data_IF_458304151350
#
_entry.id   IF_458304151350
#
_cell.length_a   1.000
_cell.length_b   1.000
_cell.length_c   1.000
_cell.angle_alpha   90.00
_cell.angle_beta   90.00
_cell.angle_gamma   90.00
#
_symmetry.space_group_name_H-M   'P 1'
#
loop_
_entity.id
_entity.type
_entity.pdbx_description
1 polymer ?
#
# COMPACT_ATOMS: atom_id res chain seq x y z
N UNK A 1 -45.75 19.52 -17.30
CA UNK A 1 -44.17 19.54 -17.36
C UNK A 1 -43.93 19.17 -15.78
N UNK A 2 -42.70 18.14 -15.88
CA UNK A 2 -42.22 17.89 -14.59
C UNK A 2 -40.70 18.78 -14.79
N UNK A 3 -40.83 19.13 -13.60
CA UNK A 3 -39.84 20.56 -12.99
C UNK A 3 -38.01 20.07 -12.93
N UNK A 4 -37.82 20.80 -13.63
CA UNK A 4 -36.00 20.37 -13.74
C UNK A 4 -35.37 21.12 -11.97
N UNK A 5 -34.48 19.82 -12.20
CA UNK A 5 -33.78 19.85 -10.24
C UNK A 5 -32.37 20.53 -10.72
N UNK A 6 -32.14 21.61 -9.68
CA UNK A 6 -30.79 22.48 -9.63
C UNK A 6 -29.46 21.40 -8.76
N UNK A 7 -28.77 20.37 -9.84
CA UNK A 7 -27.36 19.68 -9.80
C UNK A 7 -26.14 20.30 -9.64
N UNK A 8 -26.36 21.63 -9.33
CA UNK A 8 -25.05 22.58 -9.24
C UNK A 8 -24.54 22.04 -7.70
N UNK A 9 -25.51 21.96 -6.93
CA UNK A 9 -24.56 21.80 -5.45
C UNK A 9 -23.95 20.26 -5.89
N UNK A 10 -24.89 19.40 -6.40
CA UNK A 10 -23.74 18.33 -6.20
C UNK A 10 -22.53 18.28 -7.05
N UNK A 11 -22.62 19.07 -8.03
CA UNK A 11 -21.64 18.93 -9.40
C UNK A 11 -20.59 19.82 -8.01
N UNK A 12 -20.67 20.75 -7.44
CA UNK A 12 -19.40 21.41 -6.24
C UNK A 12 -19.18 20.70 -5.43
N UNK A 13 -20.01 19.86 -4.68
CA UNK A 13 -19.54 18.96 -4.03
C UNK A 13 -18.57 17.66 -4.57
N UNK A 14 -18.83 17.64 -6.04
CA UNK A 14 -17.81 16.44 -6.77
C UNK A 14 -16.59 17.42 -6.90
N UNK A 15 -16.48 18.34 -6.97
CA UNK A 15 -15.56 19.22 -6.70
C UNK A 15 -14.46 19.33 -5.80
N UNK A 16 -15.27 19.55 -4.54
CA UNK A 16 -14.80 19.76 -3.10
C UNK A 16 -14.23 18.12 -2.89
N UNK A 17 -14.83 17.15 -3.19
CA UNK A 17 -14.81 15.91 -2.96
C UNK A 17 -13.28 15.42 -4.29
N UNK A 18 -12.88 16.08 -5.28
CA UNK A 18 -11.82 15.77 -6.29
C UNK A 18 -10.51 16.36 -5.55
N UNK A 19 -10.74 17.58 -4.78
CA UNK A 19 -9.53 18.29 -4.32
C UNK A 19 -9.63 17.38 -3.08
N UNK A 20 -10.36 16.74 -2.32
CA UNK A 20 -9.73 15.97 -1.13
C UNK A 20 -8.96 14.43 -1.30
N UNK A 21 -9.87 13.98 -2.60
CA UNK A 21 -8.77 12.96 -2.92
C UNK A 21 -7.61 12.81 -3.52
N UNK A 22 -7.20 14.18 -4.53
CA UNK A 22 -6.05 14.00 -4.87
C UNK A 22 -4.59 14.77 -3.98
N UNK A 23 -5.32 15.27 -2.76
CA UNK A 23 -4.53 15.64 -1.47
C UNK A 23 -4.40 14.69 -0.70
N UNK A 24 -5.44 14.05 -0.51
CA UNK A 24 -5.17 12.38 0.16
C UNK A 24 -3.87 10.94 -0.60
N UNK A 25 -4.29 11.55 -1.95
CA UNK A 25 -3.84 10.34 -3.25
C UNK A 25 -2.00 10.73 -3.00
N UNK A 26 -1.43 12.48 -3.01
CA UNK A 26 0.26 12.99 -3.21
C UNK A 26 0.13 12.34 -1.60
N UNK A 27 -1.00 12.61 -0.24
CA UNK A 27 -0.37 12.18 0.95
C UNK A 27 0.15 10.58 0.88
N UNK A 28 -0.52 9.81 0.31
CA UNK A 28 -0.56 8.24 0.15
C UNK A 28 0.95 7.74 -0.25
N UNK A 29 0.88 8.58 -1.58
CA UNK A 29 2.37 8.80 -2.35
C UNK A 29 3.49 8.90 -1.83
N UNK A 30 3.62 10.29 -0.75
CA UNK A 30 4.49 10.06 -0.08
C UNK A 30 4.66 9.36 1.10
N UNK A 31 3.81 8.91 1.84
CA UNK A 31 4.07 7.51 2.55
C UNK A 31 4.69 6.35 1.56
N UNK A 32 4.23 6.36 0.52
CA UNK A 32 4.60 5.22 0.03
C UNK A 32 6.27 5.57 -0.06
N UNK A 33 6.88 6.44 -0.85
CA UNK A 33 8.15 6.87 -0.90
C UNK A 33 8.96 6.63 0.78
N UNK A 34 8.68 6.95 1.28
CA UNK A 34 8.77 7.13 3.01
C UNK A 34 9.30 5.12 3.29
N UNK A 35 7.89 5.00 3.23
CA UNK A 35 8.00 3.08 3.55
C UNK A 35 9.12 2.21 2.39
N UNK A 36 9.21 2.91 0.86
CA UNK A 36 10.40 2.27 0.07
C UNK A 36 11.88 2.83 0.57
N UNK A 37 12.19 3.84 1.38
CA UNK A 37 13.29 4.31 1.82
C UNK A 37 13.81 3.40 3.11
N UNK A 38 12.78 3.32 3.81
CA UNK A 38 12.76 2.69 5.09
C UNK A 38 12.74 1.03 4.74
N UNK A 39 12.65 0.28 3.57
CA UNK A 39 12.77 -0.59 3.67
C UNK A 39 14.07 -1.30 2.78
N UNK A 40 14.26 -0.35 2.09
CA UNK A 40 15.59 -0.56 1.49
C UNK A 40 16.76 0.00 2.37
N UNK A 41 17.12 0.25 3.40
CA UNK A 41 17.79 0.31 4.45
C UNK A 41 18.00 -1.11 4.86
N UNK A 42 16.28 -1.75 5.22
CA UNK A 42 16.64 -3.12 6.30
C UNK A 42 16.87 -3.85 5.46
N UNK A 43 16.03 -3.94 4.11
CA UNK A 43 17.26 -4.88 3.02
C UNK A 43 18.62 -4.86 2.78
N UNK A 44 19.39 -3.35 3.26
CA UNK A 44 20.96 -3.37 2.57
C UNK A 44 21.79 -3.40 3.91
N UNK A 45 20.71 -3.95 5.32
CA UNK A 45 22.03 -4.35 6.57
C UNK A 45 21.50 -5.55 6.32
N UNK A 46 20.44 -6.46 6.25
CA UNK A 46 20.21 -7.62 6.28
C UNK A 46 20.96 -8.49 6.54
N UNK A 47 21.83 -8.69 5.22
CA UNK A 47 23.00 -9.34 5.59
C UNK A 47 23.86 -9.42 6.11
N UNK A 48 24.31 -8.26 6.66
CA UNK A 48 25.43 -7.54 7.88
C UNK A 48 24.76 -8.25 9.10
N UNK A 49 23.73 -8.12 9.46
CA UNK A 49 23.15 -8.85 10.37
C UNK A 49 22.71 -9.93 10.72
N UNK A 50 22.45 -10.58 9.66
CA UNK A 50 22.33 -12.42 9.47
C UNK A 50 23.24 -13.03 9.99
N UNK A 51 24.76 -12.32 9.24
CA UNK A 51 26.14 -12.63 9.65
C UNK A 51 26.59 -12.96 10.84
N UNK A 52 26.39 -10.88 11.46
CA UNK A 52 26.66 -11.63 12.98
C UNK A 52 25.83 -12.21 14.01
N UNK A 53 24.53 -12.37 13.09
CA UNK A 53 23.76 -13.79 13.96
C UNK A 53 24.02 -14.67 14.22
N UNK A 54 24.73 -15.39 12.87
CA UNK A 54 25.42 -17.04 12.99
C UNK A 54 26.09 -16.84 13.31
N UNK A 55 27.45 -16.07 13.07
CA UNK A 55 28.62 -16.21 14.20
C UNK A 55 28.49 -16.14 15.78
N UNK A 56 27.09 -15.77 16.28
CA UNK A 56 27.07 -15.29 17.41
C UNK A 56 26.28 -16.90 17.93
N UNK A 57 25.58 -17.21 17.14
CA UNK A 57 24.50 -18.58 17.42
C UNK A 57 25.74 -19.86 17.71
N UNK A 58 26.78 -19.51 16.03
CA UNK A 58 27.58 -20.86 16.33
C UNK A 58 28.22 -21.00 17.11
N UNK A 59 28.86 -19.47 17.91
CA UNK A 59 29.80 -19.62 19.15
C UNK A 59 29.19 -20.00 20.29
N UNK A 60 27.63 -20.00 20.18
CA UNK A 60 26.84 -20.47 21.64
C UNK A 60 27.46 -21.84 21.68
N UNK A 61 26.86 -22.75 20.27
CA UNK A 61 27.00 -24.37 20.32
C UNK A 61 28.00 -24.92 21.29
N UNK A 62 29.63 -24.48 20.73
CA UNK A 62 30.48 -24.99 21.87
C UNK A 62 30.18 -25.15 23.35
N UNK A 63 30.15 -23.59 23.23
CA UNK A 63 30.30 -23.12 25.14
C UNK A 63 28.95 -23.96 25.78
N UNK A 64 27.62 -24.40 24.79
CA UNK A 64 26.63 -25.52 25.47
C UNK A 64 27.37 -26.55 25.85
N UNK A 65 28.21 -27.27 25.18
CA UNK A 65 28.37 -28.39 25.06
C UNK A 65 29.80 -28.44 26.12
N UNK A 66 30.48 -27.54 26.48
CA UNK A 66 31.74 -27.47 27.02
C UNK A 66 31.32 -27.87 28.40
N UNK A 67 29.58 -26.72 28.99
CA UNK A 67 28.95 -26.62 29.94
C UNK A 67 28.48 -27.92 30.32
N UNK A 68 27.84 -28.78 29.57
CA UNK A 68 27.26 -30.33 30.05
C UNK A 68 28.44 -31.37 29.79
N UNK A 69 29.94 -30.95 29.46
CA UNK A 69 31.37 -32.06 29.66
C UNK A 69 31.83 -31.60 31.36
N UNK A 70 32.11 -30.26 31.24
CA UNK A 70 32.54 -29.77 32.51
C UNK A 70 31.79 -30.10 33.62
N UNK A 71 30.09 -30.49 33.65
CA UNK A 71 29.04 -30.63 34.88
C UNK A 71 29.31 -32.24 34.56
N UNK A 72 29.73 -32.69 33.67
CA UNK A 72 29.96 -34.24 33.84
C UNK A 72 31.25 -34.78 34.24
N UNK A 73 32.28 -34.15 34.27
CA UNK A 73 33.17 -34.65 34.52
C UNK A 73 33.33 -33.87 36.27
N UNK A 74 32.87 -33.03 36.67
CA UNK A 74 32.36 -32.95 37.88
C UNK A 74 31.78 -33.47 38.82
N UNK A 75 30.62 -34.33 38.35
CA UNK A 75 29.65 -35.00 38.71
C UNK A 75 30.68 -36.48 38.86
N UNK A 76 31.05 -36.42 37.90
CA UNK A 76 32.00 -37.65 37.86
C UNK A 76 33.35 -37.89 38.71
N UNK A 77 34.02 -36.86 39.14
CA UNK A 77 34.67 -36.67 40.14
C UNK A 77 34.52 -36.73 41.96
N UNK A 78 33.25 -36.44 41.92
CA UNK A 78 32.31 -35.96 43.34
C UNK A 78 31.77 -37.56 43.37
N UNK A 79 31.79 -38.05 42.38
CA UNK A 79 31.47 -39.78 42.68
C UNK A 79 33.08 -40.54 43.03
N UNK A 80 33.98 -40.29 42.01
CA UNK A 80 35.39 -41.13 42.54
C UNK A 80 35.00 -40.14 43.96
N UNK A 81 35.59 -39.24 44.23
CA UNK A 81 36.07 -39.42 45.44
C UNK A 81 35.31 -39.87 46.68
N UNK A 82 34.30 -40.40 46.79
CA UNK A 82 33.29 -40.86 47.89
C UNK A 82 33.52 -42.20 47.48
N UNK A 83 33.91 -42.73 46.88
CA UNK A 83 34.72 -44.49 46.31
C UNK A 83 35.48 -44.79 47.26
N UNK A 84 35.30 -45.96 48.58
CA UNK A 84 36.26 -46.41 49.27
C UNK A 84 37.27 -47.92 48.84
N UNK A 85 38.49 -47.34 49.11
CA UNK A 85 38.95 -48.85 47.93
C UNK A 85 39.17 -49.76 49.31
N UNK A 86 39.32 -50.96 48.52
CA UNK A 86 39.35 -51.95 50.02
C UNK A 86 40.65 -52.86 49.89
N UNK A 87 41.38 -52.70 48.51
CA UNK A 87 42.52 -52.64 48.82
C UNK A 87 43.75 -51.89 48.28
N UNK A 88 45.24 -51.94 48.95
CA UNK A 88 46.30 -51.27 48.24
C UNK A 88 46.24 -50.88 46.75
N UNK A 89 46.06 -52.09 46.11
CA UNK A 89 45.90 -51.66 44.52
C UNK A 89 45.11 -50.90 43.97
N UNK A 90 43.44 -51.34 44.51
CA UNK A 90 42.36 -50.33 44.36
C UNK A 90 42.76 -49.12 44.93
N UNK A 91 43.49 -48.89 45.51
CA UNK A 91 43.72 -47.16 46.42
C UNK A 91 44.81 -46.73 45.37
N UNK A 92 45.82 -47.19 44.81
CA UNK A 92 46.36 -46.63 43.81
C UNK A 92 45.82 -46.19 42.35
N UNK A 93 44.98 -47.31 41.97
CA UNK A 93 43.99 -46.97 40.56
C UNK A 93 43.24 -46.29 40.83
N UNK A 94 42.74 -45.61 42.18
CA UNK A 94 41.57 -44.78 42.53
C UNK A 94 42.29 -43.06 42.59
N UNK A 95 43.40 -43.81 42.89
CA UNK A 95 44.22 -41.97 43.28
C UNK A 95 44.73 -41.48 41.87
N UNK A 96 45.66 -42.89 41.13
CA UNK A 96 45.17 -42.15 39.21
C UNK A 96 44.20 -42.02 38.52
N UNK A 97 42.91 -42.41 38.92
CA UNK A 97 41.78 -42.14 38.27
C UNK A 97 40.94 -40.54 38.61
N UNK A 98 41.29 -40.44 40.10
CA UNK A 98 41.07 -39.11 40.48
C UNK A 98 42.29 -38.13 39.96
N UNK A 99 43.09 -38.24 40.04
CA UNK A 99 43.95 -36.98 39.16
C UNK A 99 43.80 -36.82 37.54
N UNK A 100 43.87 -37.92 37.54
CA UNK A 100 43.37 -37.64 35.50
C UNK A 100 42.28 -36.93 35.40
N UNK A 101 40.85 -37.43 36.27
CA UNK A 101 40.23 -36.88 36.10
C UNK A 101 39.93 -35.26 36.35
N UNK A 102 40.63 -35.49 37.87
CA UNK A 102 40.91 -33.28 37.82
C UNK A 102 42.02 -32.61 36.72
N UNK A 103 42.61 -33.27 36.14
CA UNK A 103 42.94 -32.74 35.21
C UNK A 103 42.24 -32.74 33.47
N UNK A 104 41.45 -33.68 33.34
CA UNK A 104 40.64 -33.25 32.44
C UNK A 104 39.52 -32.41 32.69
N UNK A 105 39.04 -32.16 33.93
CA UNK A 105 38.47 -31.50 34.29
C UNK A 105 38.85 -29.99 34.37
N UNK A 106 40.05 -29.28 34.86
CA UNK A 106 40.47 -28.72 34.55
C UNK A 106 40.86 -27.90 33.34
N UNK A 107 41.65 -28.90 32.31
CA UNK A 107 41.12 -28.72 30.39
C UNK A 107 40.31 -28.19 30.22
N UNK A 108 38.78 -28.74 30.77
CA UNK A 108 37.51 -28.38 30.18
C UNK A 108 37.11 -27.08 30.25
N UNK A 109 37.39 -27.22 31.97
CA UNK A 109 36.88 -25.93 32.34
C UNK A 109 37.66 -24.49 31.78
N UNK A 110 38.92 -24.95 31.09
CA UNK A 110 39.60 -23.53 30.25
C UNK A 110 39.79 -23.55 29.23
N UNK A 111 39.07 -24.87 28.46
CA UNK A 111 38.55 -24.81 27.18
C UNK A 111 36.41 -23.99 26.93
N UNK A 112 36.48 -24.12 28.19
CA UNK A 112 34.92 -23.10 28.31
C UNK A 112 35.30 -21.54 28.81
N UNK A 113 36.21 -21.40 29.21
CA UNK A 113 36.43 -20.61 29.51
C UNK A 113 37.00 -19.24 28.27
N UNK A 114 37.93 -20.48 27.27
CA UNK A 114 38.17 -19.53 25.78
C UNK A 114 36.91 -19.79 25.33
N UNK A 115 35.85 -20.20 25.03
CA UNK A 115 34.54 -20.51 24.47
C UNK A 115 33.69 -19.39 24.75
N UNK A 116 33.87 -19.23 25.99
CA UNK A 116 33.26 -17.93 26.75
C UNK A 116 33.39 -16.77 26.54
N UNK A 117 34.68 -16.79 25.99
CA UNK A 117 35.03 -15.02 26.31
C UNK A 117 35.13 -15.07 24.47
N UNK A 118 35.34 -15.81 24.09
CA UNK A 118 35.01 -15.77 22.17
C UNK A 118 33.26 -15.11 22.50
N UNK A 119 32.50 -15.94 22.91
CA UNK A 119 30.77 -15.37 22.81
C UNK A 119 30.96 -14.14 23.55
N UNK A 120 31.65 -13.79 24.53
CA UNK A 120 31.37 -12.54 25.16
C UNK A 120 32.10 -11.41 24.08
N UNK A 121 32.72 -11.78 23.58
CA UNK A 121 33.50 -10.84 22.53
C UNK A 121 31.84 -10.63 20.75
N UNK A 122 31.94 -11.74 20.38
CA UNK A 122 31.13 -11.33 19.42
C UNK A 122 29.66 -10.88 19.92
N UNK A 123 28.92 -10.78 21.23
CA UNK A 123 28.21 -9.97 21.71
C UNK A 123 28.20 -8.93 21.66
N UNK A 124 29.44 -8.22 21.92
CA UNK A 124 29.84 -6.79 22.01
C UNK A 124 29.39 -6.84 20.07
N UNK A 125 29.76 -6.81 19.48
CA UNK A 125 29.17 -6.33 17.87
C UNK A 125 27.88 -6.88 17.71
N UNK A 126 27.53 -8.23 17.96
CA UNK A 126 26.08 -8.45 17.72
C UNK A 126 24.94 -7.99 18.24
N UNK A 127 25.01 -7.65 19.73
CA UNK A 127 24.31 -6.68 20.64
C UNK A 127 23.97 -5.83 20.05
N UNK A 128 24.59 -4.45 19.83
CA UNK A 128 23.98 -3.14 18.85
C UNK A 128 24.25 -3.36 17.74
N UNK A 129 24.12 -4.56 16.74
CA UNK A 129 23.34 -4.99 15.54
C UNK A 129 22.21 -5.50 15.72
N UNK A 130 21.82 -6.16 17.02
CA UNK A 130 20.35 -6.48 16.91
C UNK A 130 19.54 -5.08 17.16
N UNK A 131 19.84 -4.71 18.11
CA UNK A 131 19.26 -3.36 18.67
C UNK A 131 18.70 -2.79 17.55
N UNK A 132 19.86 -2.38 16.32
CA UNK A 132 19.86 -1.45 15.74
C UNK A 132 18.81 -1.91 14.51
N UNK A 133 18.67 -3.66 14.58
CA UNK A 133 18.07 -4.06 13.11
C UNK A 133 16.70 -4.05 13.68
N UNK A 134 16.38 -4.62 15.26
CA UNK A 134 15.03 -4.15 15.44
C UNK A 134 14.60 -2.78 15.27
N UNK A 135 15.07 -1.82 15.77
CA UNK A 135 14.73 -0.76 15.29
C UNK A 135 14.27 -0.11 13.93
N UNK A 136 15.35 -1.00 13.12
CA UNK A 136 15.08 -0.72 11.59
C UNK A 136 13.86 -1.30 11.37
N UNK A 137 13.29 -2.43 11.49
CA UNK A 137 12.27 -3.61 11.14
C UNK A 137 10.97 -2.53 11.97
N UNK A 138 11.49 -2.23 13.38
CA UNK A 138 9.80 -1.07 14.07
C UNK A 138 9.93 -0.21 13.42
N UNK A 139 10.59 0.70 12.63
CA UNK A 139 10.67 2.01 12.01
C UNK A 139 10.19 1.85 10.41
N UNK A 140 10.04 0.53 9.82
CA UNK A 140 9.92 0.01 8.77
C UNK A 140 8.12 -0.29 8.58
N UNK A 141 8.21 -1.50 9.89
CA UNK A 141 6.65 -1.34 10.22
C UNK A 141 6.11 -0.15 10.59
N UNK A 142 6.14 0.58 11.37
CA UNK A 142 5.36 1.84 11.48
C UNK A 142 5.40 2.52 10.26
N UNK A 143 6.22 3.02 8.95
CA UNK A 143 6.18 3.31 8.25
C UNK A 143 5.50 2.51 6.94
N UNK A 144 4.87 1.37 6.71
CA UNK A 144 4.27 0.65 6.19
C UNK A 144 2.64 0.43 6.84
N UNK A 145 2.59 0.48 7.99
CA UNK A 145 1.74 0.76 8.89
C UNK A 145 0.62 1.93 8.16
N UNK A 146 1.48 3.50 8.47
CA UNK A 146 1.00 4.38 8.00
C UNK A 146 0.82 4.65 6.70
N UNK A 147 1.14 4.20 5.66
CA UNK A 147 0.84 4.13 3.92
C UNK A 147 -0.20 3.76 3.79
N UNK A 148 -0.61 2.42 5.00
CA UNK A 148 -1.86 1.63 4.60
C UNK A 148 -2.74 1.89 5.12
N UNK A 149 -2.92 2.34 5.84
CA UNK A 149 -3.96 3.65 6.81
C UNK A 149 -4.41 4.75 5.62
N UNK A 150 -4.16 5.84 5.65
CA UNK A 150 -3.86 6.76 4.35
C UNK A 150 -4.12 6.10 3.18
N UNK A 151 -3.70 5.03 3.08
CA UNK A 151 -4.06 4.48 1.36
C UNK A 151 -5.62 3.96 1.23
N UNK A 152 -5.69 3.52 2.31
CA UNK A 152 -7.37 3.21 2.84
C UNK A 152 -8.30 4.33 2.80
N UNK A 153 -8.07 5.31 3.78
CA UNK A 153 -8.94 6.11 3.45
C UNK A 153 -8.69 6.87 1.85
N UNK A 154 -7.62 7.17 1.52
CA UNK A 154 -7.84 7.59 -0.11
C UNK A 154 -9.08 6.77 -0.57
N UNK A 155 -8.92 5.14 -0.96
CA UNK A 155 -9.57 4.68 -1.48
C UNK A 155 -11.15 4.99 -0.92
N UNK A 156 -11.82 4.77 0.13
CA UNK A 156 -13.05 5.32 0.52
C UNK A 156 -13.33 6.55 0.62
N UNK A 157 -12.32 7.67 -0.09
CA UNK A 157 -12.71 8.41 -0.32
C UNK A 157 -13.06 8.91 -2.00
N UNK A 158 -12.16 8.21 -2.59
CA UNK A 158 -12.32 7.62 -4.17
C UNK A 158 -14.02 7.65 -4.17
N UNK A 159 -14.06 6.36 -3.73
CA UNK A 159 -14.93 5.36 -4.04
C UNK A 159 -16.38 6.96 -3.52
N UNK A 160 -16.18 7.31 -2.42
CA UNK A 160 -17.10 8.11 -2.18
C UNK A 160 -17.62 9.86 -3.21
N UNK A 161 -16.46 10.10 -3.80
CA UNK A 161 -16.32 10.60 -4.93
C UNK A 161 -17.19 10.04 -6.34
N UNK A 162 -16.49 8.79 -6.43
CA UNK A 162 -17.10 8.57 -7.57
C UNK A 162 -18.86 8.14 -7.57
N UNK A 163 -19.50 7.59 -6.43
CA UNK A 163 -20.65 7.90 -5.98
C UNK A 163 -21.51 8.74 -5.97
N UNK A 164 -20.76 10.21 -5.63
CA UNK A 164 -21.42 11.39 -5.80
C UNK A 164 -21.35 11.95 -6.94
N UNK A 165 -20.30 11.80 -7.84
CA UNK A 165 -19.86 11.99 -9.39
C UNK A 165 -21.35 11.11 -10.34
N UNK A 166 -21.35 9.71 -10.01
CA UNK A 166 -22.56 8.95 -10.44
C UNK A 166 -24.22 9.26 -10.18
N UNK A 167 -24.22 9.76 -8.90
CA UNK A 167 -25.53 10.50 -8.27
C UNK A 167 -25.47 11.80 -9.05
N UNK A 168 -24.74 12.62 -9.56
CA UNK A 168 -24.76 14.19 -10.24
C UNK A 168 -25.30 13.55 -11.71
N UNK A 169 -24.39 12.75 -12.71
CA UNK A 169 -24.32 12.28 -13.70
C UNK A 169 -26.49 11.72 -13.73
N UNK A 170 -26.64 10.96 -12.84
CA UNK A 170 -28.12 10.41 -12.68
C UNK A 170 -28.66 11.38 -12.98
N UNK A 171 -28.71 12.44 -11.99
CA UNK A 171 -29.67 13.43 -11.86
C UNK A 171 -30.03 14.24 -13.11
N UNK A 172 -28.15 14.57 -13.79
CA UNK A 172 -28.49 15.53 -14.98
C UNK A 172 -29.28 14.59 -16.40
N UNK A 173 -28.93 12.96 -16.28
CA UNK A 173 -30.09 12.71 -17.43
C UNK A 173 -31.06 12.22 -16.74
N UNK A 174 -31.82 12.81 -15.25
CA UNK A 174 -33.05 12.74 -15.40
C UNK A 174 -33.98 14.11 -15.73
N UNK A 175 -33.41 15.00 -15.84
CA UNK A 175 -33.39 16.56 -16.48
C UNK A 175 -33.67 16.43 -17.79
N UNK A 176 -32.75 15.44 -18.59
CA UNK A 176 -32.95 15.34 -19.79
C UNK A 176 -34.29 14.71 -20.33
N UNK A 177 -34.09 13.53 -19.98
CA UNK A 177 -35.33 12.99 -19.76
C UNK A 177 -37.01 13.63 -19.68
N UNK A 178 -36.90 14.73 -19.04
CA UNK A 178 -38.00 15.31 -18.72
C UNK A 178 -38.52 16.65 -20.24
N UNK A 179 -37.13 17.09 -20.51
CA UNK A 179 -37.07 17.58 -21.67
C UNK A 179 -37.23 16.98 -23.08
N UNK A 180 -35.95 16.23 -23.39
CA UNK A 180 -36.04 15.26 -24.46
C UNK A 180 -36.63 13.92 -24.32
N UNK A 181 -37.76 13.81 -24.45
CA UNK A 181 -38.33 12.30 -24.23
C UNK A 181 -38.17 11.44 -25.31
N UNK A 182 -37.48 11.50 -26.29
CA UNK A 182 -36.42 10.17 -26.92
C UNK A 182 -35.51 9.77 -25.99
N UNK A 183 -34.79 10.58 -24.77
CA UNK A 183 -33.91 10.00 -23.84
C UNK A 183 -34.62 9.00 -22.94
N UNK A 184 -35.87 8.73 -23.09
CA UNK A 184 -36.97 7.57 -22.33
C UNK A 184 -36.08 6.47 -22.45
N UNK A 185 -36.19 6.34 -24.25
CA UNK A 185 -35.55 5.05 -24.48
C UNK A 185 -34.45 4.58 -24.63
N UNK A 186 -33.34 5.69 -24.08
CA UNK A 186 -31.71 5.46 -24.30
C UNK A 186 -31.34 4.90 -22.57
N UNK A 187 -30.57 5.34 -22.14
CA UNK A 187 -29.88 5.46 -20.87
C UNK A 187 -30.71 5.93 -19.75
N UNK A 188 -31.29 4.88 -18.86
CA UNK A 188 -31.84 5.27 -17.88
C UNK A 188 -31.13 6.16 -16.87
N UNK A 189 -31.47 6.83 -15.84
CA UNK A 189 -30.25 7.68 -14.62
C UNK A 189 -29.85 6.69 -13.69
N UNK A 190 -30.68 5.30 -13.56
CA UNK A 190 -29.95 4.54 -12.52
C UNK A 190 -28.52 3.58 -13.15
N UNK A 191 -28.79 3.85 -14.47
CA UNK A 191 -27.34 3.07 -15.43
C UNK A 191 -26.37 3.83 -15.21
N UNK A 192 -26.27 5.34 -14.53
CA UNK A 192 -25.21 5.71 -14.04
C UNK A 192 -24.36 5.50 -12.99
N UNK A 193 -24.81 4.66 -11.88
CA UNK A 193 -24.61 4.11 -10.85
C UNK A 193 -23.56 2.37 -11.21
N UNK A 194 -24.41 2.05 -12.70
CA UNK A 194 -23.84 0.07 -12.82
C UNK A 194 -22.75 0.89 -13.59
N UNK A 195 -22.97 1.81 -14.36
CA UNK A 195 -21.73 1.93 -15.44
C UNK A 195 -20.74 2.11 -14.69
N UNK A 196 -20.68 3.11 -12.86
CA UNK A 196 -19.41 2.99 -12.47
C UNK A 196 -19.26 2.13 -11.61
N UNK A 197 -20.03 1.41 -11.03
CA UNK A 197 -19.43 0.50 -9.85
C UNK A 197 -19.41 -1.18 -10.14
N UNK A 198 -19.87 -1.70 -11.73
CA UNK A 198 -19.73 -2.86 -12.20
C UNK A 198 -18.28 -2.84 -13.34
N UNK A 199 -17.72 -3.38 -12.66
CA UNK A 199 -16.53 -3.88 -13.23
C UNK A 199 -16.21 -3.65 -15.00
N UNK A 200 -16.91 -4.77 -15.60
CA UNK A 200 -16.57 -4.68 -17.19
C UNK A 200 -17.61 -3.18 -17.66
N UNK A 201 -18.89 -3.19 -17.29
CA UNK A 201 -19.28 -1.86 -17.74
C UNK A 201 -18.15 -1.06 -17.44
N UNK A 202 -17.72 -0.67 -16.45
CA UNK A 202 -16.88 0.60 -15.74
C UNK A 202 -15.84 1.18 -17.07
N UNK A 203 -15.24 0.16 -17.87
CA UNK A 203 -14.21 0.51 -18.92
C UNK A 203 -14.73 1.35 -20.08
N UNK A 204 -16.02 1.14 -20.17
CA UNK A 204 -16.51 1.63 -21.62
C UNK A 204 -18.22 2.79 -21.29
N UNK A 205 -18.85 2.71 -20.53
CA UNK A 205 -20.15 2.69 -19.95
C UNK A 205 -20.27 4.24 -19.73
N UNK A 206 -18.91 4.54 -18.78
CA UNK A 206 -18.89 5.99 -18.20
C UNK A 206 -18.75 6.80 -19.29
N UNK A 207 -18.09 6.65 -20.10
CA UNK A 207 -17.47 7.49 -21.40
C UNK A 207 -18.63 7.85 -22.26
N UNK A 208 -18.99 6.62 -22.30
CA UNK A 208 -21.01 6.66 -23.16
C UNK A 208 -21.92 7.51 -22.94
N UNK A 209 -21.98 6.93 -21.69
CA UNK A 209 -22.86 7.72 -20.79
C UNK A 209 -22.38 9.24 -20.15
N UNK A 210 -21.76 9.71 -20.01
CA UNK A 210 -21.22 11.16 -20.01
C UNK A 210 -20.92 11.88 -21.35
N UNK A 211 -20.79 11.39 -22.18
CA UNK A 211 -21.00 11.88 -23.80
C UNK A 211 -22.48 11.77 -24.26
N UNK A 212 -23.03 11.56 -24.14
CA UNK A 212 -24.25 10.82 -24.22
C UNK A 212 -25.32 12.57 -23.55
N UNK A 213 -25.07 12.01 -21.98
CA UNK A 213 -25.53 13.10 -21.58
C UNK A 213 -25.28 15.06 -21.78
N UNK A 214 -23.85 14.77 -22.20
CA UNK A 214 -23.52 16.01 -22.34
C UNK A 214 -24.33 16.56 -24.07
N UNK A 215 -23.66 15.21 -24.99
CA UNK A 215 -24.13 16.14 -25.67
C UNK A 215 -25.74 16.22 -26.64
N UNK A 216 -26.66 15.42 -26.23
CA UNK A 216 -28.14 15.90 -25.64
C UNK A 216 -28.26 16.75 -25.19
N UNK A 217 -27.68 17.39 -23.59
CA UNK A 217 -27.54 18.44 -23.66
C UNK A 217 -27.87 19.91 -24.72
N UNK A 218 -26.98 19.69 -25.35
CA UNK A 218 -26.22 20.54 -26.29
C UNK A 218 -27.60 21.23 -27.41
N UNK A 219 -27.96 19.41 -27.97
CA UNK A 219 -28.88 19.30 -28.71
C UNK A 219 -30.29 20.18 -28.11
N UNK A 220 -30.54 19.68 -27.21
CA UNK A 220 -31.84 20.55 -26.56
C UNK A 220 -31.73 22.04 -26.04
N UNK A 221 -30.79 22.46 -25.74
CA UNK A 221 -30.63 23.90 -26.07
C UNK A 221 -30.69 24.60 -27.34
N UNK A 222 -29.96 23.92 -28.30
CA UNK A 222 -29.82 24.30 -29.30
C UNK A 222 -31.53 24.12 -30.24
N UNK A 223 -32.18 23.42 -29.83
CA UNK A 223 -33.53 23.29 -30.37
C UNK A 223 -34.65 24.28 -29.95
N UNK A 224 -34.33 24.49 -28.32
CA UNK A 224 -35.12 25.62 -27.45
C UNK A 224 -34.12 26.85 -28.19
N UNK A 225 -33.28 27.23 -29.01
CA UNK A 225 -32.77 28.18 -29.45
C UNK A 225 -31.81 29.58 -28.98
N UNK A 226 -31.36 28.58 -27.51
CA UNK A 226 -30.74 29.35 -26.40
C UNK A 226 -29.20 29.31 -26.79
N UNK A 227 -28.73 28.32 -27.75
CA UNK A 227 -26.96 28.21 -28.06
C UNK A 227 -26.86 27.80 -29.71
N UNK A 228 -26.26 28.54 -30.44
CA UNK A 228 -26.18 27.80 -31.93
C UNK A 228 -24.75 26.56 -31.77
N UNK A 229 -24.92 25.64 -31.97
CA UNK A 229 -24.30 24.57 -32.42
C UNK A 229 -23.25 24.92 -33.52
N UNK A 230 -21.79 25.05 -33.00
CA UNK A 230 -20.98 24.21 -34.05
C UNK A 230 -20.55 22.89 -34.04
N UNK A 231 -21.00 22.46 -35.50
CA UNK A 231 -20.49 20.88 -35.24
C UNK A 231 -18.94 20.55 -34.95
N UNK A 232 -17.70 21.53 -35.20
CA UNK A 232 -16.77 21.62 -34.17
C UNK A 232 -16.17 21.21 -33.32
N UNK A 233 -17.53 21.81 -32.64
CA UNK A 233 -17.83 21.89 -30.91
C UNK A 233 -18.20 20.27 -30.38
N UNK A 234 -18.67 19.71 -30.77
CA UNK A 234 -18.92 18.73 -30.62
C UNK A 234 -17.82 17.52 -30.75
N UNK A 235 -16.97 17.83 -32.00
CA UNK A 235 -16.72 16.75 -32.05
C UNK A 235 -15.03 16.98 -30.64
N UNK A 236 -14.74 18.18 -30.74
CA UNK A 236 -13.56 18.62 -29.21
C UNK A 236 -14.16 18.04 -28.32
N UNK A 237 -15.54 18.04 -27.66
CA UNK A 237 -16.53 18.17 -26.41
C UNK A 237 -15.71 16.37 -26.72
N UNK A 238 -16.70 16.00 -27.30
CA UNK A 238 -16.31 14.17 -27.41
C UNK A 238 -14.73 13.68 -27.17
N UNK A 239 -13.70 14.38 -27.95
CA UNK A 239 -12.09 14.23 -27.83
C UNK A 239 -11.80 14.29 -26.34
N UNK A 240 -12.36 15.85 -25.82
CA UNK A 240 -11.94 16.07 -24.40
C UNK A 240 -12.46 15.08 -23.62
N UNK A 241 -13.54 14.40 -23.45
CA UNK A 241 -14.33 13.31 -22.58
C UNK A 241 -14.01 12.08 -22.98
N UNK A 242 -12.91 11.68 -23.71
CA UNK A 242 -12.31 10.95 -24.60
C UNK A 242 -11.03 10.56 -23.78
N UNK A 243 -10.18 11.60 -23.72
CA UNK A 243 -8.75 12.05 -22.83
C UNK A 243 -8.63 12.15 -21.76
N UNK A 244 -10.08 12.56 -21.30
CA UNK A 244 -10.45 12.44 -19.62
C UNK A 244 -10.36 11.16 -19.37
N UNK A 245 -11.00 10.23 -19.88
CA UNK A 245 -11.91 9.31 -19.94
C UNK A 245 -10.35 8.23 -19.71
N UNK A 246 -9.33 8.34 -20.69
CA UNK A 246 -8.36 7.70 -20.81
C UNK A 246 -7.28 7.88 -20.05
N UNK A 247 -7.34 9.17 -19.30
CA UNK A 247 -6.26 9.56 -17.86
C UNK A 247 -6.83 8.97 -16.58
N UNK A 248 -8.42 9.01 -16.65
CA UNK A 248 -8.86 8.45 -15.65
C UNK A 248 -8.76 6.68 -15.51
N UNK A 249 -8.81 5.94 -16.47
CA UNK A 249 -8.25 4.66 -16.86
C UNK A 249 -6.75 4.14 -16.15
N UNK A 250 -6.24 5.21 -16.74
CA UNK A 250 -4.64 5.07 -16.43
C UNK A 250 -4.15 5.11 -15.18
N UNK A 251 -4.95 6.40 -13.99
CA UNK A 251 -4.71 6.83 -12.90
C UNK A 251 -5.11 5.25 -12.48
N UNK A 252 -6.10 4.91 -12.73
CA UNK A 252 -6.23 3.41 -11.80
C UNK A 252 -5.92 2.51 -12.26
N UNK A 253 -5.16 2.20 -13.30
CA UNK A 253 -4.56 0.97 -13.59
C UNK A 253 -3.15 1.29 -13.05
N UNK A 254 -2.36 2.70 -12.75
CA UNK A 254 -0.69 2.47 -11.92
C UNK A 254 -1.64 2.56 -10.52
N UNK A 255 -2.42 3.16 -9.88
CA UNK A 255 -2.65 2.42 -8.47
C UNK A 255 -2.72 1.55 -8.35
N UNK A 256 -3.84 0.75 -8.93
CA UNK A 256 -3.62 -0.90 -9.20
C UNK A 256 -2.38 -1.69 -8.79
N UNK A 257 -1.37 -1.03 -9.99
CA UNK A 257 -0.33 -1.64 -9.93
C UNK A 257 0.66 -1.25 -8.84
N UNK A 258 1.07 0.22 -8.31
CA UNK A 258 1.22 0.20 -7.13
C UNK A 258 0.75 -0.35 -5.96
N UNK A 259 -0.07 -0.58 -5.77
CA UNK A 259 -1.31 -1.32 -4.29
C UNK A 259 -0.98 -2.99 -3.95
N UNK A 260 -0.62 -3.94 -5.84
CA UNK A 260 -0.67 -4.69 -5.93
C UNK A 260 0.90 -4.95 -5.55
N UNK A 261 1.98 -4.51 -5.98
CA UNK A 261 3.03 -4.36 -6.12
C UNK A 261 3.92 -4.49 -5.16
N UNK A 262 3.14 -3.46 -3.69
CA UNK A 262 3.37 -3.39 -2.91
C UNK A 262 2.79 -4.58 -2.02
N UNK A 263 1.66 -4.96 -1.76
CA UNK A 263 1.09 -6.09 -1.29
C UNK A 263 1.62 -7.68 -1.28
N UNK A 264 1.91 -7.46 -2.79
CA UNK A 264 2.52 -8.85 -3.14
C UNK A 264 4.32 -8.99 -2.13
N UNK A 265 4.94 -7.93 -2.42
CA UNK A 265 6.10 -7.62 -1.95
C UNK A 265 6.56 -8.60 -0.27
N UNK A 266 5.17 -8.44 0.47
CA UNK A 266 5.64 -9.02 1.47
C UNK A 266 5.56 -11.14 2.10
N UNK A 267 5.36 -11.32 0.55
CA UNK A 267 5.26 -12.56 0.43
C UNK A 267 6.15 -13.59 0.12
N UNK A 268 7.16 -13.30 -0.52
CA UNK A 268 8.40 -13.79 -1.54
C UNK A 268 9.47 -13.36 -2.15
N UNK A 269 9.62 -12.18 -3.00
CA UNK A 269 9.95 -11.74 -3.58
C UNK A 269 10.71 -10.16 -3.30
N UNK A 270 11.32 -10.32 -2.25
CA UNK A 270 12.88 -9.20 -1.95
C UNK A 270 12.98 -8.44 -3.47
N UNK A 271 11.91 -7.81 -4.39
CA UNK A 271 12.70 -7.41 -5.51
C UNK A 271 12.68 -5.57 -5.31
N UNK A 272 13.87 -5.37 -5.41
CA UNK A 272 14.21 -3.86 -5.40
C UNK A 272 14.06 -2.95 -5.75
N UNK A 273 12.71 -2.90 -5.57
CA UNK A 273 11.67 -2.32 -6.83
C UNK A 273 11.90 -0.81 -6.32
N UNK A 274 12.38 0.43 -7.09
CA UNK A 274 12.25 1.85 -6.24
C UNK A 274 11.05 2.11 -7.31
N UNK A 275 9.89 2.58 -6.49
CA UNK A 275 8.54 3.01 -7.09
C UNK A 275 8.99 4.48 -6.81
N UNK A 276 9.96 5.33 -7.08
CA UNK A 276 10.09 6.55 -7.07
C UNK A 276 10.06 7.29 -8.22
N UNK A 277 10.34 7.05 -9.83
CA UNK A 277 9.53 7.27 -10.45
C UNK A 277 8.39 7.21 -11.17
N UNK A 278 8.32 5.84 -10.85
CA UNK A 278 6.12 5.31 -10.79
C UNK A 278 5.22 6.70 -9.89
N UNK A 279 5.72 6.77 -9.16
CA UNK A 279 4.86 7.55 -7.62
C UNK A 279 4.69 8.94 -8.37
N UNK A 280 6.37 9.73 -8.95
CA UNK A 280 5.87 10.96 -9.69
C UNK A 280 5.05 10.72 -10.98
N UNK A 281 5.12 9.76 -11.82
CA UNK A 281 3.91 9.21 -12.72
C UNK A 281 2.88 9.03 -12.70
N UNK A 282 2.07 8.67 -11.66
CA UNK A 282 0.91 8.69 -10.88
C UNK A 282 0.41 9.51 -10.47
N UNK A 283 1.21 10.01 -9.62
CA UNK A 283 0.92 12.17 -9.34
C UNK A 283 0.36 12.95 -10.42
N UNK A 284 1.03 12.81 -11.77
CA UNK A 284 1.17 13.73 -12.99
C UNK A 284 -0.42 13.52 -13.42
N UNK A 285 -0.23 11.77 -13.70
CA UNK A 285 -1.34 11.56 -14.20
C UNK A 285 -2.58 11.71 -13.49
N UNK A 286 -2.62 11.52 -12.40
CA UNK A 286 -4.15 11.82 -10.94
C UNK A 286 -4.16 13.42 -11.21
N UNK A 287 -3.40 14.32 -11.12
CA UNK A 287 -3.62 15.75 -11.61
C UNK A 287 -4.28 15.99 -12.42
N UNK A 288 -3.70 15.35 -13.39
CA UNK A 288 -4.42 15.82 -14.69
C UNK A 288 -5.48 15.42 -15.54
N UNK A 289 -5.66 14.21 -14.66
CA UNK A 289 -6.94 13.49 -14.66
C UNK A 289 -8.54 14.40 -14.23
N UNK A 290 -7.79 14.61 -12.54
CA UNK A 290 -8.54 16.03 -11.86
C UNK A 290 -8.53 16.84 -12.59
N UNK A 291 -8.30 17.65 -12.96
CA UNK A 291 -8.08 18.95 -13.67
C UNK A 291 -9.08 19.08 -15.13
N UNK A 292 -9.34 17.72 -15.46
CA UNK A 292 -9.83 17.88 -16.85
C UNK A 292 -11.47 17.44 -16.52
N UNK A 293 -11.47 16.60 -15.42
CA UNK A 293 -12.88 16.25 -14.79
C UNK A 293 -13.67 17.65 -14.10
N UNK A 294 -12.21 18.28 -13.61
CA UNK A 294 -13.21 19.64 -12.88
C UNK A 294 -13.22 20.63 -14.22
N UNK A 295 -12.89 20.84 -15.51
CA UNK A 295 -13.22 21.55 -16.37
C UNK A 295 -14.59 20.75 -16.93
N UNK A 296 -15.36 19.37 -16.81
CA UNK A 296 -16.21 18.51 -17.21
C UNK A 296 -16.96 19.84 -16.74
N UNK A 297 -17.09 19.11 -15.37
CA UNK A 297 -17.97 19.23 -14.17
C UNK A 297 -18.72 20.75 -13.89
N UNK A 298 -17.69 21.88 -14.47
CA UNK A 298 -17.83 23.42 -14.31
C UNK A 298 -18.52 23.63 -15.44
N UNK A 299 -18.02 22.99 -16.91
CA UNK A 299 -18.61 23.51 -18.15
C UNK A 299 -20.44 22.72 -18.23
N UNK A 300 -20.51 21.49 -17.67
CA UNK A 300 -21.81 20.86 -17.00
C UNK A 300 -23.00 21.77 -16.60
N UNK A 301 -22.51 22.24 -15.14
CA UNK A 301 -22.43 22.80 -14.46
C UNK A 301 -23.16 24.40 -15.51
N UNK A 302 -22.59 24.89 -16.48
CA UNK A 302 -23.25 26.00 -17.06
C UNK A 302 -24.34 26.14 -17.74
N UNK A 303 -24.09 24.10 -18.28
CA UNK A 303 -25.36 24.27 -19.68
C UNK A 303 -26.62 23.88 -18.75
N UNK A 304 -26.61 23.35 -17.25
CA UNK A 304 -27.41 23.27 -16.57
C UNK A 304 -28.11 23.94 -16.23
N UNK A 305 -27.01 25.22 -15.75
CA UNK A 305 -28.06 26.57 -14.99
C UNK A 305 -28.36 26.97 -16.76
N UNK A 306 -28.30 26.97 -17.92
CA UNK A 306 -28.90 27.40 -19.16
C UNK A 306 -30.30 26.57 -19.16
N UNK A 307 -30.68 25.64 -18.90
CA UNK A 307 -31.34 24.55 -18.87
C UNK A 307 -32.73 25.29 -17.89
N UNK A 308 -32.24 25.16 -16.87
CA UNK A 308 -33.05 26.03 -15.55
C UNK A 308 -34.07 27.21 -16.15
N UNK A 309 -32.30 28.29 -16.17
CA UNK A 309 -33.31 29.63 -16.68
C UNK A 309 -34.20 29.51 -17.61
N UNK A 310 -34.08 28.63 -18.61
CA UNK A 310 -35.22 28.18 -19.84
C UNK A 310 -35.74 27.42 -20.09
N UNK A 311 -36.79 26.97 -18.36
CA UNK A 311 -37.10 26.07 -18.17
C UNK A 311 -38.19 26.00 -18.82
N UNK A 312 -39.06 27.29 -18.92
CA UNK A 312 -40.62 27.44 -19.89
C UNK A 312 -40.51 27.44 -21.39
N UNK A 313 -39.26 27.05 -22.10
CA UNK A 313 -39.06 26.91 -23.30
C UNK A 313 -39.30 25.32 -23.59
N UNK A 314 -38.94 24.44 -22.92
CA UNK A 314 -38.77 23.36 -23.02
C UNK A 314 -40.28 22.28 -22.66
#
# INVERSE_FOLDING_TARGET
MKKLTNNTMLGKLTLILNAVVLLLFIISMMMLLKFDKTNQVVISQRAGYEKAYEEYVMAQHPLKQDSAEVAYYQYKLDTLQQKTAASKDEKKTLSETIETTKQTLADKQKQQEQHLAQVAELEKEYGPAHENWEQLNSDNDAAKKKFWVIAWITIVAFLLKTFVFAHWGAKNNQNLQNIAPWMKDGMKPWMSYVAWFVPIYNLIKPLSFTKEVWNETDYSLEDAGIVTRDENSVDNSNLFMSIWWAFLLCSVWVMNFILFSTFFREGAFYVKTNHGSMVVIAIVIMVICMCLETVMILGYNKKNKQLLENESKF
#
